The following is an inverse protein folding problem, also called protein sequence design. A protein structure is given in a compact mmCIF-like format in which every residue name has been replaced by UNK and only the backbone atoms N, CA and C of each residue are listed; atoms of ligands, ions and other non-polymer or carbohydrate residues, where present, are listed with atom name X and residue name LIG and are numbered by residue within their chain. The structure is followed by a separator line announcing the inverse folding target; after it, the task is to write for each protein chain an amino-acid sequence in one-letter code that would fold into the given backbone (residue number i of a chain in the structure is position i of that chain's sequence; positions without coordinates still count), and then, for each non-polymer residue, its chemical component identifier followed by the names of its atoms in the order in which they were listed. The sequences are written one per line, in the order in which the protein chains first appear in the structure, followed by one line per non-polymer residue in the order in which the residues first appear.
data_IF_427320014629
#
_entry.id   IF_427320014629
#
_cell.length_a   1.000
_cell.length_b   1.000
_cell.length_c   1.000
_cell.angle_alpha   90.00
_cell.angle_beta   90.00
_cell.angle_gamma   90.00
#
_symmetry.space_group_name_H-M   'P 1'
#
loop_
_entity.id
_entity.type
_entity.pdbx_description
1 polymer ?
#
# COMPACT_ATOMS: atom_id res chain seq x y z
N UNK A 1 22.03 -27.92 -56.48
CA UNK A 1 20.97 -27.55 -55.59
C UNK A 1 21.31 -25.67 -55.76
N UNK A 2 20.52 -25.42 -56.78
CA UNK A 2 20.58 -23.96 -57.49
C UNK A 2 20.74 -22.83 -56.55
N UNK A 3 21.90 -21.73 -56.32
CA UNK A 3 22.03 -21.01 -55.44
C UNK A 3 20.99 -20.08 -55.47
N UNK A 4 19.70 -19.97 -56.26
CA UNK A 4 18.46 -19.42 -55.72
C UNK A 4 17.42 -20.20 -54.75
N UNK A 5 17.40 -21.57 -54.90
CA UNK A 5 16.97 -21.87 -54.06
C UNK A 5 17.39 -22.24 -52.50
N UNK A 6 19.16 -22.07 -52.27
CA UNK A 6 19.48 -21.61 -51.08
C UNK A 6 19.23 -20.49 -50.87
N UNK A 7 18.89 -19.48 -51.18
CA UNK A 7 18.52 -17.94 -51.45
C UNK A 7 16.36 -18.21 -50.72
N UNK A 8 16.10 -18.80 -51.19
CA UNK A 8 14.78 -18.62 -50.78
C UNK A 8 14.46 -19.50 -49.45
N UNK A 9 15.14 -20.71 -49.38
CA UNK A 9 15.25 -21.65 -48.53
C UNK A 9 15.77 -20.99 -46.87
N UNK A 10 16.82 -19.80 -47.24
CA UNK A 10 16.96 -18.73 -46.43
C UNK A 10 15.99 -17.80 -45.70
N UNK A 11 15.95 -17.29 -46.84
CA UNK A 11 14.40 -16.10 -46.78
C UNK A 11 13.39 -16.94 -45.74
N UNK A 12 12.95 -17.77 -46.41
CA UNK A 12 11.81 -18.58 -45.32
C UNK A 12 12.17 -19.21 -44.26
N UNK A 13 13.25 -19.31 -44.10
CA UNK A 13 13.79 -19.89 -42.24
C UNK A 13 13.62 -18.19 -41.60
N UNK A 14 14.50 -17.27 -42.35
CA UNK A 14 14.42 -15.97 -41.12
C UNK A 14 12.22 -15.46 -41.39
N UNK A 15 12.18 -16.05 -42.32
CA UNK A 15 10.52 -15.22 -42.18
C UNK A 15 10.01 -16.45 -40.79
N UNK A 16 10.21 -17.40 -40.91
CA UNK A 16 9.74 -18.42 -39.98
C UNK A 16 10.13 -18.03 -38.82
N UNK A 17 11.47 -17.91 -38.45
CA UNK A 17 12.26 -17.12 -36.85
C UNK A 17 11.62 -15.81 -36.82
N UNK A 18 11.32 -15.29 -37.34
CA UNK A 18 10.88 -13.71 -37.09
C UNK A 18 8.99 -13.96 -36.81
N UNK A 19 8.37 -14.66 -37.40
CA UNK A 19 6.94 -14.98 -37.05
C UNK A 19 7.15 -15.81 -35.49
N UNK A 20 8.00 -17.19 -35.18
CA UNK A 20 8.07 -17.26 -33.91
C UNK A 20 8.32 -16.29 -33.03
N UNK A 21 9.43 -15.43 -33.28
CA UNK A 21 10.06 -14.30 -32.39
C UNK A 21 8.46 -13.39 -31.92
N UNK A 22 7.76 -13.22 -32.75
CA UNK A 22 6.64 -12.07 -32.55
C UNK A 22 5.51 -13.10 -32.25
N UNK A 23 5.32 -14.13 -32.14
CA UNK A 23 4.25 -15.28 -31.37
C UNK A 23 5.46 -15.15 -30.32
N UNK A 24 6.41 -15.69 -29.74
CA UNK A 24 6.84 -15.71 -28.52
C UNK A 24 6.50 -14.23 -27.84
N UNK A 25 6.78 -13.47 -28.62
CA UNK A 25 6.76 -12.01 -27.85
C UNK A 25 5.10 -11.42 -27.46
N UNK A 26 3.91 -12.35 -28.23
CA UNK A 26 2.57 -12.11 -27.85
C UNK A 26 2.15 -13.21 -26.75
N UNK A 27 2.86 -14.10 -26.48
CA UNK A 27 2.34 -14.82 -25.15
C UNK A 27 3.29 -14.81 -24.00
N UNK A 28 3.19 -13.12 -23.85
CA UNK A 28 2.91 -13.20 -22.38
C UNK A 28 1.48 -13.52 -22.35
N UNK A 29 1.81 -14.66 -21.29
CA UNK A 29 1.19 -15.12 -20.64
C UNK A 29 1.04 -13.94 -19.79
N UNK A 30 -0.16 -13.17 -19.88
CA UNK A 30 -0.94 -12.09 -18.80
C UNK A 30 -1.00 -13.14 -18.17
N UNK A 31 -0.22 -13.95 -17.03
CA UNK A 31 -0.93 -13.79 -15.90
C UNK A 31 -1.22 -12.73 -15.31
N UNK A 32 -2.68 -12.83 -15.08
CA UNK A 32 -3.29 -11.82 -14.42
C UNK A 32 -2.25 -12.01 -13.02
N UNK A 33 -1.23 -10.84 -12.79
CA UNK A 33 -0.68 -11.07 -11.41
C UNK A 33 -1.75 -10.55 -10.64
N UNK A 34 -2.56 -9.50 -10.65
CA UNK A 34 -4.37 -9.71 -9.69
C UNK A 34 -4.53 -10.83 -9.33
N UNK A 35 -4.87 -11.76 -10.10
CA UNK A 35 -5.84 -13.15 -9.65
C UNK A 35 -4.64 -14.09 -8.86
N UNK A 36 -3.68 -13.31 -8.54
CA UNK A 36 -2.38 -14.42 -7.32
C UNK A 36 -2.43 -13.75 -5.80
N UNK A 37 -3.11 -12.81 -5.67
CA UNK A 37 -3.27 -11.68 -4.72
C UNK A 37 -4.93 -11.88 -3.82
N UNK A 38 -5.43 -12.29 -4.98
CA UNK A 38 -7.24 -11.91 -4.85
C UNK A 38 -7.84 -13.75 -3.98
N UNK A 39 -7.21 -14.42 -4.04
CA UNK A 39 -7.58 -15.59 -3.93
C UNK A 39 -7.81 -15.89 -2.23
N UNK A 40 -9.09 -15.72 -1.58
CA UNK A 40 -9.15 -15.86 -0.44
C UNK A 40 -9.94 -16.74 0.65
N UNK A 41 -9.43 -18.24 0.15
CA UNK A 41 -9.51 -19.17 0.61
C UNK A 41 -8.88 -19.46 2.50
N UNK A 42 -9.50 -18.09 3.20
CA UNK A 42 -9.56 -18.06 4.60
C UNK A 42 -9.92 -19.00 5.19
N UNK A 43 -9.50 -19.43 6.39
CA UNK A 43 -9.95 -20.07 7.67
C UNK A 43 -8.85 -20.19 8.46
N UNK A 44 -9.78 -20.91 9.74
CA UNK A 44 -8.69 -20.67 10.92
C UNK A 44 -7.79 -20.74 11.27
N UNK A 45 -6.91 -22.03 9.93
CA UNK A 45 -5.48 -22.32 9.97
C UNK A 45 -4.82 -20.60 9.55
N UNK A 46 -5.15 -20.58 8.58
CA UNK A 46 -4.02 -19.57 7.88
C UNK A 46 -4.70 -18.29 7.87
N UNK A 47 -5.66 -18.05 8.54
CA UNK A 47 -5.76 -16.36 9.19
C UNK A 47 -4.92 -15.51 10.20
N UNK A 48 -3.86 -16.33 10.80
CA UNK A 48 -3.01 -15.28 11.37
C UNK A 48 -1.77 -15.18 9.98
N UNK A 49 -2.05 -14.06 9.88
CA UNK A 49 -1.26 -13.47 8.10
C UNK A 49 -0.23 -12.08 9.76
N UNK A 50 -0.39 -11.84 10.08
CA UNK A 50 0.67 -10.84 10.79
C UNK A 50 1.83 -11.22 11.31
N UNK A 51 2.68 -11.01 11.12
CA UNK A 51 4.00 -10.78 11.73
C UNK A 51 4.75 -9.54 12.56
N UNK A 52 4.20 -9.72 13.54
CA UNK A 52 4.32 -8.04 14.74
C UNK A 52 5.34 -8.53 15.79
N UNK A 53 7.03 -7.64 15.10
CA UNK A 53 8.29 -7.72 15.76
C UNK A 53 8.54 -6.16 16.53
N UNK A 54 9.04 -6.37 17.55
CA UNK A 54 9.75 -5.13 18.02
C UNK A 54 11.05 -4.46 17.39
N UNK A 55 11.25 -3.04 16.90
CA UNK A 55 12.04 -2.67 16.77
C UNK A 55 13.32 -2.47 17.14
N UNK A 56 14.44 -3.67 16.99
CA UNK A 56 15.45 -3.39 17.98
C UNK A 56 16.01 -1.70 17.40
N UNK A 57 16.24 -0.67 18.11
CA UNK A 57 17.00 0.06 18.22
C UNK A 57 18.40 -0.28 18.53
N UNK A 58 19.38 -0.12 17.43
CA UNK A 58 20.93 -0.35 16.88
C UNK A 58 21.28 0.72 17.96
N UNK A 59 21.20 1.55 17.85
CA UNK A 59 21.58 2.89 18.73
C UNK A 59 21.67 3.24 20.35
N UNK A 60 22.42 3.34 21.18
CA UNK A 60 22.85 3.60 22.14
C UNK A 60 22.16 2.28 23.64
N UNK A 61 23.40 2.09 23.93
CA UNK A 61 23.70 0.85 25.40
C UNK A 61 23.42 1.92 26.38
N UNK A 62 23.10 3.64 26.36
CA UNK A 62 23.13 4.28 27.45
C UNK A 62 21.76 5.30 27.33
N UNK A 63 20.33 5.09 26.56
CA UNK A 63 19.10 5.61 26.58
C UNK A 63 18.01 4.56 27.40
N UNK A 64 18.35 4.57 28.70
CA UNK A 64 17.28 4.48 29.73
C UNK A 64 15.80 4.44 28.79
N UNK A 65 15.14 3.03 29.68
CA UNK A 65 13.55 2.59 29.92
C UNK A 65 12.58 2.93 28.86
N UNK A 66 13.08 3.83 27.49
CA UNK A 66 12.41 4.13 26.79
C UNK A 66 11.71 2.75 26.16
N UNK A 67 10.36 2.54 26.25
CA UNK A 67 9.46 1.58 25.88
C UNK A 67 9.51 1.66 24.14
N UNK A 68 9.59 0.45 23.71
CA UNK A 68 9.52 0.28 21.98
C UNK A 68 8.26 0.78 21.50
N UNK A 69 7.63 1.97 21.28
CA UNK A 69 6.52 2.48 21.01
C UNK A 69 6.49 2.43 19.26
N UNK A 70 7.28 1.59 18.51
CA UNK A 70 7.46 1.52 17.32
C UNK A 70 7.49 0.00 17.38
N UNK A 71 6.29 -0.77 16.27
CA UNK A 71 7.04 -2.08 15.76
C UNK A 71 6.72 -2.35 14.20
N UNK A 72 7.75 -3.39 13.61
CA UNK A 72 7.29 -3.46 12.59
C UNK A 72 6.15 -4.78 12.30
N UNK A 73 4.79 -4.60 11.28
CA UNK A 73 4.06 -5.91 10.76
C UNK A 73 4.38 -6.13 9.73
N UNK A 74 4.48 -7.34 9.35
CA UNK A 74 4.74 -7.82 8.09
C UNK A 74 3.65 -9.10 8.00
N UNK A 75 3.03 -8.66 6.67
CA UNK A 75 2.04 -9.36 5.89
C UNK A 75 2.70 -11.18 5.24
N UNK A 76 2.77 -12.12 5.94
CA UNK A 76 3.34 -13.60 6.18
C UNK A 76 2.75 -14.48 5.00
N UNK A 77 1.19 -13.87 4.90
CA UNK A 77 0.35 -14.74 3.88
C UNK A 77 0.79 -14.42 2.11
N UNK A 78 -0.09 -15.09 1.39
CA UNK A 78 0.26 -15.15 -0.33
C UNK A 78 -0.79 -14.54 -0.52
N UNK A 79 -1.75 -13.06 0.32
CA UNK A 79 -2.80 -12.49 0.05
C UNK A 79 -2.41 -11.47 -0.08
N UNK A 80 -2.75 -10.11 -0.37
CA UNK A 80 -2.67 -8.78 0.19
C UNK A 80 -4.08 -8.69 1.40
N UNK A 81 -3.46 -7.96 2.41
CA UNK A 81 -4.74 -7.69 3.56
C UNK A 81 -4.57 -5.87 3.39
N UNK A 82 -5.73 -5.50 3.75
CA UNK A 82 -5.71 -4.13 3.52
C UNK A 82 -6.64 -3.42 5.27
N UNK A 83 -6.78 -2.78 5.42
CA UNK A 83 -7.35 -1.97 6.62
C UNK A 83 -7.24 -2.97 7.92
N UNK A 84 -6.19 -2.34 7.96
CA UNK A 84 -5.57 -3.16 9.83
C UNK A 84 -5.86 -2.37 10.77
N UNK A 85 -6.19 -2.96 11.58
CA UNK A 85 -6.36 -2.17 12.75
C UNK A 85 -6.22 -2.99 13.84
N UNK A 86 -5.32 -2.45 14.38
CA UNK A 86 -4.71 -3.20 15.81
C UNK A 86 -5.17 -2.83 17.16
N UNK A 87 -5.60 -4.08 18.19
CA UNK A 87 -6.52 -3.26 19.12
C UNK A 87 -4.97 -3.66 20.26
N UNK A 88 -4.50 -2.93 21.04
CA UNK A 88 -3.02 -3.34 22.17
C UNK A 88 -3.84 -2.64 23.87
N UNK A 89 -3.31 -3.23 24.50
CA UNK A 89 -2.98 -3.10 25.95
C UNK A 89 -1.96 -2.25 26.40
N UNK A 90 -2.17 -1.13 27.16
CA UNK A 90 -0.91 -0.47 27.71
C UNK A 90 -0.80 -1.03 29.27
N UNK A 91 0.20 -1.38 29.48
CA UNK A 91 0.63 -1.79 30.73
C UNK A 91 1.43 -0.77 31.37
N UNK A 92 1.00 -0.87 32.62
CA UNK A 92 1.74 0.11 33.47
C UNK A 92 3.13 0.00 34.23
N UNK A 93 3.85 0.51 35.63
CA UNK A 93 4.88 -0.21 36.28
C UNK A 93 4.46 -0.94 37.17
N UNK A 94 3.08 -1.34 37.06
CA UNK A 94 2.65 -2.48 38.52
C UNK A 94 1.98 -3.38 37.52
N UNK A 95 2.13 -3.25 36.18
CA UNK A 95 1.68 -4.70 35.56
C UNK A 95 0.36 -4.83 35.29
N UNK A 96 -0.10 -3.58 35.40
CA UNK A 96 -1.32 -3.51 35.40
C UNK A 96 -1.93 -2.97 34.38
N UNK A 97 -3.32 -3.46 33.76
CA UNK A 97 -3.43 -2.63 32.40
C UNK A 97 -4.20 -1.51 32.94
N UNK A 98 -3.42 -0.55 32.20
CA UNK A 98 -3.46 1.27 32.02
C UNK A 98 -4.71 1.53 31.09
N UNK A 99 -4.33 1.37 30.19
CA UNK A 99 -5.95 1.90 28.97
C UNK A 99 -5.87 -0.10 28.09
N UNK A 100 -6.66 0.52 27.12
CA UNK A 100 -6.95 -0.41 25.86
C UNK A 100 -6.98 0.56 24.97
N UNK A 101 -6.57 0.32 23.69
CA UNK A 101 -6.09 1.24 22.64
C UNK A 101 -6.27 0.92 21.30
N UNK A 102 -6.26 1.61 20.12
CA UNK A 102 -6.27 0.90 19.06
C UNK A 102 -5.42 1.50 17.91
N UNK A 103 -4.53 1.19 16.93
CA UNK A 103 -3.75 1.68 15.78
C UNK A 103 -4.56 1.36 14.31
N UNK A 104 -5.06 1.85 13.74
CA UNK A 104 -5.35 2.39 12.23
C UNK A 104 -4.05 1.99 11.42
N UNK A 105 -4.04 1.21 10.20
CA UNK A 105 -3.13 1.20 9.26
C UNK A 105 -3.60 1.50 7.89
N UNK A 106 -4.14 2.59 7.33
CA UNK A 106 -4.98 2.84 5.86
C UNK A 106 -4.02 2.34 5.12
N UNK A 107 -3.68 1.16 5.06
CA UNK A 107 -1.96 0.74 3.86
C UNK A 107 -3.04 -0.61 3.54
N UNK A 108 -2.26 -1.19 2.71
CA UNK A 108 -2.49 -2.23 1.66
C UNK A 108 -1.62 -2.46 1.70
N UNK A 109 -1.38 -4.27 2.61
CA UNK A 109 0.13 -4.72 2.49
C UNK A 109 -0.01 -6.05 1.53
N UNK A 110 0.62 -6.19 0.13
CA UNK A 110 0.82 -7.33 -0.24
C UNK A 110 1.56 -8.68 0.40
N UNK A 111 1.93 -9.72 0.02
CA UNK A 111 2.28 -10.63 0.57
C UNK A 111 4.21 -10.38 0.46
N UNK A 112 4.65 -10.59 1.76
CA UNK A 112 5.95 -9.96 2.48
C UNK A 112 6.57 -8.47 2.44
N UNK A 113 5.16 -7.79 2.46
CA UNK A 113 5.52 -6.13 2.74
C UNK A 113 5.36 -6.00 4.13
N UNK A 114 5.94 -5.29 4.89
CA UNK A 114 5.69 -4.87 5.76
C UNK A 114 5.53 -3.13 5.87
N UNK A 115 4.93 -2.35 7.45
CA UNK A 115 5.08 -1.15 7.48
C UNK A 115 5.81 -1.40 9.18
N UNK A 116 6.24 -0.07 9.63
CA UNK A 116 5.98 0.12 11.00
C UNK A 116 5.10 1.14 11.54
N UNK A 117 4.74 0.44 12.64
CA UNK A 117 3.72 1.54 13.36
C UNK A 117 3.93 1.83 14.74
N UNK A 118 3.47 2.93 15.25
CA UNK A 118 4.12 3.62 16.37
C UNK A 118 2.42 3.59 17.59
N UNK A 119 2.81 3.25 18.46
CA UNK A 119 1.57 3.70 19.37
C UNK A 119 1.89 4.81 20.40
N UNK A 120 0.53 5.37 20.62
CA UNK A 120 0.71 6.52 21.61
C UNK A 120 0.77 5.66 22.64
N UNK A 121 1.72 6.71 23.60
CA UNK A 121 2.13 6.77 25.01
C UNK A 121 2.11 7.34 25.77
N UNK A 122 1.19 7.20 26.90
CA UNK A 122 2.18 8.05 28.28
C UNK A 122 2.88 7.60 28.93
N UNK A 123 4.04 8.28 29.84
CA UNK A 123 5.03 8.27 30.24
C UNK A 123 4.78 7.09 31.28
N UNK A 124 3.64 6.76 31.94
CA UNK A 124 3.36 5.90 32.39
C UNK A 124 3.41 4.35 32.25
N UNK A 125 3.40 3.88 30.73
CA UNK A 125 3.66 2.95 30.29
C UNK A 125 4.80 2.18 30.18
N UNK A 126 4.54 1.20 30.40
CA UNK A 126 5.99 0.27 30.66
C UNK A 126 6.18 -0.64 29.52
N UNK A 127 5.14 -1.14 28.68
CA UNK A 127 5.05 -2.53 28.09
C UNK A 127 3.62 -2.37 26.97
N UNK A 128 3.17 -2.15 25.73
CA UNK A 128 2.56 -2.81 24.84
C UNK A 128 2.28 -4.27 24.85
N UNK A 129 1.13 -4.70 25.01
CA UNK A 129 0.95 -5.77 25.03
C UNK A 129 -0.42 -6.03 23.38
N UNK A 130 -0.05 -6.78 22.13
CA UNK A 130 -0.96 -6.50 21.32
C UNK A 130 -1.96 -7.49 21.52
N UNK A 131 -3.54 -7.82 21.53
CA UNK A 131 -4.36 -8.21 21.62
C UNK A 131 -4.82 -8.97 20.86
N UNK A 132 -4.89 -7.99 19.75
CA UNK A 132 -5.91 -8.73 18.18
C UNK A 132 -5.47 -7.38 17.02
N UNK A 133 -6.12 -8.58 16.44
CA UNK A 133 -5.34 -7.28 15.38
C UNK A 133 -7.05 -7.66 13.64
N UNK A 134 -7.45 -6.80 13.39
CA UNK A 134 -8.49 -7.23 12.51
C UNK A 134 -8.23 -6.66 10.61
N UNK A 135 -8.06 -7.19 10.07
CA UNK A 135 -7.88 -6.94 8.18
C UNK A 135 -9.14 -7.07 7.46
N UNK A 136 -9.07 -6.92 6.24
CA UNK A 136 -9.33 -7.08 5.17
C UNK A 136 -9.04 -7.94 3.95
N UNK A 137 -9.68 -8.06 3.07
CA UNK A 137 -9.68 -8.59 2.36
C UNK A 137 -10.78 -8.50 1.36
N UNK A 138 -10.77 -8.56 -0.18
CA UNK A 138 -11.99 -8.65 -1.26
C UNK A 138 -13.16 -9.24 -1.17
N UNK A 139 -13.53 -10.10 -0.30
CA UNK A 139 -14.35 -10.41 0.27
C UNK A 139 -14.73 -10.88 1.60
N UNK A 140 -13.71 -11.04 2.42
CA UNK A 140 -13.89 -11.58 4.14
C UNK A 140 -13.21 -10.03 4.77
N UNK A 141 -13.63 -10.20 6.09
CA UNK A 141 -13.58 -9.14 7.29
C UNK A 141 -12.78 -10.23 8.13
N UNK A 142 -11.54 -10.19 8.46
CA UNK A 142 -11.05 -11.35 9.26
C UNK A 142 -10.74 -10.67 10.64
N UNK A 143 -11.32 -11.08 12.01
CA UNK A 143 -10.67 -10.15 13.08
C UNK A 143 -9.86 -11.50 13.25
N UNK A 144 -8.30 -11.63 14.12
CA UNK A 144 -7.48 -12.65 15.15
C UNK A 144 -7.42 -12.21 16.70
N UNK A 145 -7.89 -12.83 17.17
CA UNK A 145 -7.78 -12.40 18.96
C UNK A 145 -6.45 -13.32 19.33
N UNK A 146 -5.23 -12.54 19.65
CA UNK A 146 -3.91 -13.71 19.93
C UNK A 146 -3.90 -13.94 21.09
N UNK A 147 -4.81 -13.14 22.19
CA UNK A 147 -5.19 -13.47 23.76
C UNK A 147 -5.94 -14.72 23.94
N UNK A 148 -7.00 -15.34 23.17
CA UNK A 148 -7.48 -16.17 23.47
C UNK A 148 -7.36 -16.99 22.29
N UNK A 149 -6.61 -17.03 21.31
CA UNK A 149 -6.54 -17.34 20.24
C UNK A 149 -7.58 -18.17 18.72
N UNK A 150 -8.48 -17.07 18.86
CA UNK A 150 -9.71 -17.41 18.21
C UNK A 150 -9.71 -16.46 16.75
N UNK A 151 -10.13 -17.25 16.01
CA UNK A 151 -10.15 -15.98 14.41
C UNK A 151 -12.00 -16.47 14.32
N UNK A 152 -12.41 -14.81 13.89
CA UNK A 152 -13.89 -14.95 13.39
C UNK A 152 -13.67 -14.46 11.88
N UNK A 153 -14.33 -14.87 11.07
CA UNK A 153 -13.99 -14.72 9.82
C UNK A 153 -15.35 -14.50 8.97
N UNK A 154 -15.65 -13.35 8.81
CA UNK A 154 -17.02 -12.85 7.96
C UNK A 154 -17.05 -12.46 6.71
N UNK A 155 -17.86 -12.31 5.82
CA UNK A 155 -18.10 -11.39 4.76
C UNK A 155 -17.66 -10.19 5.06
N UNK A 156 -16.93 -9.67 3.91
CA UNK A 156 -16.92 -8.45 3.87
C UNK A 156 -17.88 -7.39 3.47
N UNK A 157 -18.48 -6.41 3.96
CA UNK A 157 -19.49 -5.37 3.68
C UNK A 157 -18.92 -4.29 2.94
N UNK A 158 -17.80 -4.04 2.45
CA UNK A 158 -17.17 -3.18 1.70
C UNK A 158 -17.66 -3.31 0.18
N UNK A 159 -17.98 -2.17 -0.28
CA UNK A 159 -18.78 -2.21 -2.43
C UNK A 159 -17.41 -1.29 -2.64
N UNK A 160 -16.46 -2.39 -2.98
CA UNK A 160 -15.31 -1.83 -3.83
C UNK A 160 -15.30 -2.11 -5.32
N UNK A 161 -15.42 -0.97 -6.07
CA UNK A 161 -15.73 -1.13 -7.62
C UNK A 161 -14.01 -1.28 -8.28
N UNK A 162 -13.94 -1.50 -9.90
CA UNK A 162 -12.96 -1.76 -10.30
C UNK A 162 -12.35 -0.25 -10.39
N UNK A 163 -10.96 0.13 -10.31
CA UNK A 163 -10.63 1.67 -10.26
C UNK A 163 -10.37 1.75 -11.73
N UNK A 164 -10.60 0.93 -12.72
CA UNK A 164 -10.22 1.72 -14.05
C UNK A 164 -11.42 3.10 -14.63
N UNK A 165 -12.16 2.23 -14.15
CA UNK A 165 -13.33 3.44 -14.64
C UNK A 165 -13.40 4.56 -13.71
N UNK A 166 -12.64 4.86 -12.63
CA UNK A 166 -12.63 6.06 -11.53
C UNK A 166 -10.96 6.99 -11.36
N UNK A 167 -10.39 6.09 -12.50
CA UNK A 167 -9.11 6.39 -12.71
C UNK A 167 -8.63 8.00 -13.73
N UNK A 168 -9.43 8.59 -13.44
CA UNK A 168 -9.40 10.00 -13.91
C UNK A 168 -8.01 11.18 -13.22
N UNK A 169 -6.98 10.78 -12.70
CA UNK A 169 -5.70 11.05 -12.51
C UNK A 169 -4.62 11.05 -13.05
N UNK A 170 -4.18 11.63 -14.02
CA UNK A 170 -3.11 10.66 -13.95
C UNK A 170 -1.73 11.17 -13.56
N UNK A 171 -0.41 10.64 -12.83
CA UNK A 171 0.78 11.52 -11.97
C UNK A 171 1.71 11.17 -12.94
N UNK A 172 2.59 12.18 -12.68
CA UNK A 172 4.06 11.95 -12.69
C UNK A 172 4.85 11.17 -12.04
N UNK A 173 6.27 10.42 -12.86
CA UNK A 173 7.00 10.16 -11.30
C UNK A 173 7.32 10.88 -10.39
N UNK A 174 7.33 10.40 -9.12
CA UNK A 174 7.88 11.10 -8.13
C UNK A 174 9.12 11.62 -8.02
N UNK A 175 10.18 12.92 -8.30
CA UNK A 175 11.36 13.14 -8.60
C UNK A 175 11.79 14.26 -7.18
N UNK A 176 13.00 14.16 -7.19
CA UNK A 176 13.56 14.94 -5.92
C UNK A 176 13.67 15.96 -6.20
N UNK A 177 13.22 17.15 -5.73
CA UNK A 177 13.37 18.85 -6.11
C UNK A 177 14.43 19.34 -5.51
N UNK A 178 14.35 19.26 -4.09
CA UNK A 178 15.42 19.94 -3.24
C UNK A 178 16.37 18.56 -2.49
N UNK A 179 17.11 18.68 -1.86
CA UNK A 179 18.18 17.94 -1.19
C UNK A 179 18.57 19.22 0.22
N UNK A 180 17.98 19.35 0.77
CA UNK A 180 18.62 20.77 2.17
C UNK A 180 18.81 19.63 2.98
N UNK A 181 20.11 19.86 4.17
CA UNK A 181 20.77 19.29 5.09
C UNK A 181 19.89 18.58 6.12
N UNK A 182 18.46 19.06 5.96
CA UNK A 182 17.63 18.80 7.03
C UNK A 182 16.44 17.79 6.86
N UNK A 183 15.99 18.37 5.26
CA UNK A 183 14.95 17.15 4.74
C UNK A 183 14.75 17.44 3.33
N UNK A 184 14.88 16.14 2.68
CA UNK A 184 15.01 15.79 1.22
C UNK A 184 13.22 16.31 0.67
N UNK A 185 13.00 17.15 -0.22
CA UNK A 185 11.69 17.36 -1.32
C UNK A 185 11.42 16.46 -2.10
N UNK A 186 10.71 16.08 -2.48
CA UNK A 186 9.87 15.63 -3.78
C UNK A 186 8.89 16.58 -4.40
N UNK A 187 8.71 16.20 -5.64
CA UNK A 187 7.22 16.56 -6.19
C UNK A 187 6.63 15.46 -7.46
N UNK A 188 5.45 16.04 -6.83
CA UNK A 188 4.71 14.88 -7.67
C UNK A 188 3.93 15.87 -8.72
N UNK A 189 3.81 15.57 -9.88
CA UNK A 189 2.85 16.19 -10.40
C UNK A 189 1.63 15.56 -10.74
N UNK A 190 0.15 16.42 -10.88
CA UNK A 190 -0.95 15.84 -10.82
C UNK A 190 -2.33 16.15 -11.57
N UNK A 191 -2.29 15.68 -13.21
CA UNK A 191 -3.51 16.61 -13.96
C UNK A 191 -4.70 15.52 -13.69
N UNK A 192 -5.26 16.31 -13.87
CA UNK A 192 -6.78 15.84 -14.61
C UNK A 192 -7.47 15.52 -15.57
N UNK A 193 -7.43 14.25 -16.25
CA UNK A 193 -8.17 13.71 -17.44
C UNK A 193 -8.97 13.63 -17.80
N UNK A 194 -10.16 13.39 -17.11
CA UNK A 194 -11.55 13.65 -17.03
C UNK A 194 -12.00 14.99 -17.84
N UNK A 195 -13.51 14.99 -17.85
CA UNK A 195 -13.96 16.10 -18.23
C UNK A 195 -14.63 16.83 -17.17
N UNK A 196 -14.69 15.92 -15.86
CA UNK A 196 -14.99 16.58 -14.94
C UNK A 196 -14.20 17.48 -14.33
N UNK A 197 -14.74 18.10 -12.94
CA UNK A 197 -14.31 18.95 -12.00
C UNK A 197 -14.17 18.54 -10.71
N UNK A 198 -12.93 18.49 -10.41
CA UNK A 198 -12.24 17.78 -9.27
C UNK A 198 -11.91 18.52 -8.04
N UNK A 199 -12.61 17.85 -7.13
CA UNK A 199 -11.75 18.79 -5.86
C UNK A 199 -11.29 18.10 -4.86
N UNK A 200 -10.77 18.57 -3.78
CA UNK A 200 -10.55 18.11 -2.74
C UNK A 200 -9.58 16.69 -2.59
N UNK A 201 -8.66 16.91 -3.64
CA UNK A 201 -7.83 16.09 -4.13
C UNK A 201 -6.87 15.30 -3.20
N UNK A 202 -6.63 14.49 -2.74
CA UNK A 202 -5.94 14.07 -1.77
C UNK A 202 -4.75 12.69 -2.29
N UNK A 203 -3.34 12.66 -2.24
CA UNK A 203 -2.73 11.60 -2.79
C UNK A 203 -2.37 10.69 -1.05
N UNK A 204 -2.39 9.70 -1.36
CA UNK A 204 -1.81 8.72 -0.15
C UNK A 204 -0.41 8.07 -0.92
N UNK A 205 0.69 8.30 -0.01
CA UNK A 205 2.34 7.98 -0.43
C UNK A 205 2.92 7.37 0.66
N UNK A 206 3.24 5.70 0.24
CA UNK A 206 4.46 5.37 1.60
C UNK A 206 6.14 5.85 0.78
N UNK A 207 6.53 5.95 2.32
CA UNK A 207 7.68 6.30 2.43
C UNK A 207 8.57 5.12 3.00
N UNK A 208 9.62 4.46 2.04
CA UNK A 208 9.97 3.09 2.28
C UNK A 208 11.70 3.13 2.45
N UNK A 209 11.99 2.45 3.61
CA UNK A 209 13.49 2.55 4.41
C UNK A 209 14.47 1.79 2.46
N UNK A 210 15.70 1.42 2.84
CA UNK A 210 16.48 0.49 2.11
C UNK A 210 16.26 -0.63 2.42
N UNK A 211 15.19 -1.01 3.13
CA UNK A 211 14.55 -2.48 2.86
C UNK A 211 13.65 -2.74 2.28
N UNK A 212 12.95 -1.77 1.71
CA UNK A 212 11.70 -1.79 0.83
C UNK A 212 10.38 -2.02 2.13
N UNK A 213 10.91 -1.44 3.54
CA UNK A 213 9.36 -1.22 4.65
C UNK A 213 9.27 -0.18 4.86
N UNK A 214 7.81 0.28 4.84
CA UNK A 214 7.11 1.09 4.49
C UNK A 214 7.87 1.82 6.48
N UNK A 215 7.88 3.07 6.23
CA UNK A 215 8.14 3.63 7.13
C UNK A 215 7.63 4.85 7.89
N UNK A 216 6.57 5.04 6.70
CA UNK A 216 5.30 6.46 6.95
C UNK A 216 4.30 6.15 5.84
N UNK A 217 3.51 6.19 6.21
CA UNK A 217 2.07 6.93 5.36
C UNK A 217 1.58 8.32 5.67
N UNK A 218 1.64 8.85 4.60
CA UNK A 218 1.23 10.43 4.49
C UNK A 218 -0.44 10.89 3.66
N UNK A 219 -0.52 11.37 4.15
CA UNK A 219 -1.80 11.64 3.06
C UNK A 219 -1.53 13.49 2.59
N UNK A 220 -1.00 13.92 1.47
CA UNK A 220 -1.01 15.27 1.16
C UNK A 220 -2.49 15.31 -0.19
N UNK A 221 -2.65 16.58 0.55
CA UNK A 221 -4.42 17.46 -0.24
C UNK A 221 -3.89 18.09 -0.81
N UNK A 222 -4.83 18.88 -1.75
CA UNK A 222 -4.76 20.12 -2.29
C UNK A 222 -6.96 20.49 -2.30
N UNK A 223 -6.89 21.80 -1.93
CA UNK A 223 -8.41 21.58 -2.00
C UNK A 223 -8.84 22.44 -2.96
N UNK A 224 -8.17 22.50 -4.11
CA UNK A 224 -8.09 23.60 -5.42
C UNK A 224 -8.88 22.78 -5.87
N UNK A 225 -10.25 23.99 -7.12
CA UNK A 225 -10.84 22.62 -7.63
C UNK A 225 -9.86 22.72 -9.25
N UNK A 226 -9.70 21.61 -9.84
CA UNK A 226 -8.92 20.98 -11.03
C UNK A 226 -9.70 20.89 -11.74
N UNK A 227 -9.68 21.69 -13.12
CA UNK A 227 -10.31 21.37 -14.20
C UNK A 227 -9.77 20.48 -15.09
N UNK A 228 -10.96 19.98 -16.32
CA UNK A 228 -10.36 19.09 -16.63
C UNK A 228 -8.88 19.97 -17.47
N UNK A 229 -7.78 19.22 -18.06
CA UNK A 229 -6.77 18.84 -18.42
C UNK A 229 -6.07 19.68 -17.28
N UNK A 230 -6.13 20.70 -16.21
CA UNK A 230 -5.37 20.93 -15.49
C UNK A 230 -4.78 20.36 -14.71
N UNK A 231 -3.27 20.80 -14.03
CA UNK A 231 -2.38 19.87 -13.37
C UNK A 231 -2.32 20.80 -12.06
N UNK A 232 -1.97 20.17 -11.18
CA UNK A 232 -1.19 20.58 -9.79
C UNK A 232 0.03 19.87 -9.16
N UNK A 233 0.70 20.22 -8.98
CA UNK A 233 2.08 19.98 -7.74
C UNK A 233 1.78 20.03 -6.52
N UNK A 234 2.52 18.53 -6.08
CA UNK A 234 2.12 18.14 -4.75
C UNK A 234 3.57 18.07 -4.04
N UNK A 235 4.09 18.40 -3.18
CA UNK A 235 5.27 18.54 -3.05
C UNK A 235 5.49 17.61 -1.48
N UNK A 236 6.08 16.71 -1.15
CA UNK A 236 6.45 15.72 -0.44
C UNK A 236 7.91 15.69 0.46
N UNK A 237 7.15 15.89 1.95
CA UNK A 237 8.87 16.19 2.71
C UNK A 237 9.20 14.67 3.59
N UNK A 238 10.38 14.42 2.71
CA UNK A 238 10.64 13.05 2.97
C UNK A 238 11.16 13.02 4.85
N UNK A 239 11.39 11.94 5.37
CA UNK A 239 12.18 11.60 6.43
C UNK A 239 13.59 11.22 6.24
N UNK A 240 14.37 11.15 6.99
CA UNK A 240 15.94 10.88 6.72
C UNK A 240 16.25 9.95 6.08
N UNK A 241 15.87 8.32 6.80
CA UNK A 241 15.71 7.32 6.23
C UNK A 241 14.99 6.38 5.14
N UNK A 242 14.22 7.85 4.55
CA UNK A 242 13.48 7.23 3.05
C UNK A 242 14.62 7.06 2.06
N UNK A 243 14.61 5.87 1.38
CA UNK A 243 15.01 5.42 0.04
C UNK A 243 14.13 5.77 -0.81
N UNK A 244 12.90 4.87 -1.08
CA UNK A 244 11.83 5.66 -2.01
C UNK A 244 10.58 6.38 -1.45
N UNK A 245 9.70 6.91 -2.28
CA UNK A 245 8.47 7.14 -2.02
C UNK A 245 7.54 6.49 -3.11
N UNK A 246 6.72 5.65 -2.87
CA UNK A 246 5.58 5.18 -3.97
C UNK A 246 4.20 5.90 -3.39
N UNK A 247 3.38 6.23 -4.74
CA UNK A 247 1.87 6.46 -4.39
C UNK A 247 1.38 5.02 -4.42
N UNK A 248 0.47 5.24 -3.35
CA UNK A 248 -0.56 4.21 -2.85
C UNK A 248 -1.69 4.25 -3.37
N UNK A 249 -2.48 5.22 -3.73
CA UNK A 249 -3.60 5.74 -3.71
C UNK A 249 -3.89 7.03 -3.84
N UNK A 250 -4.90 7.32 -4.57
CA UNK A 250 -6.00 8.84 -4.32
C UNK A 250 -6.90 9.04 -3.90
N UNK A 251 -7.64 10.22 -3.21
CA UNK A 251 -9.06 10.48 -3.55
C UNK A 251 -9.58 11.96 -4.57
N UNK A 252 -10.42 11.96 -4.75
CA UNK A 252 -11.41 13.32 -4.97
C UNK A 252 -12.80 13.63 -4.97
N UNK A 253 -13.15 14.46 -4.98
CA UNK A 253 -14.58 14.60 -4.90
C UNK A 253 -15.16 15.19 -6.54
N UNK A 254 -16.18 14.36 -7.00
CA UNK A 254 -16.55 14.64 -8.01
C UNK A 254 -17.47 15.48 -7.77
N UNK A 255 -17.27 16.78 -8.31
CA UNK A 255 -17.67 18.27 -8.18
C UNK A 255 -19.34 17.95 -8.30
N UNK A 256 -20.05 17.49 -9.69
CA UNK A 256 -20.97 17.25 -9.79
C UNK A 256 -22.10 16.55 -8.97
N UNK A 257 -20.97 14.79 -9.38
CA UNK A 257 -21.92 14.26 -8.53
C UNK A 257 -21.82 14.24 -7.05
N UNK A 258 -21.58 14.96 -6.59
CA UNK A 258 -21.05 15.40 -4.72
C UNK A 258 -20.85 14.00 -4.18
N UNK A 259 -20.20 13.12 -5.05
CA UNK A 259 -19.04 11.91 -4.73
C UNK A 259 -17.67 11.85 -4.20
N UNK A 260 -17.12 11.13 -2.90
CA UNK A 260 -15.86 10.78 -3.00
C UNK A 260 -15.98 9.54 -3.31
N UNK A 261 -14.52 10.25 -4.19
CA UNK A 261 -13.73 8.62 -4.74
C UNK A 261 -13.00 8.17 -4.42
N UNK A 262 -12.68 7.30 -3.19
CA UNK A 262 -10.91 6.92 -3.03
C UNK A 262 -10.65 5.77 -3.86
N UNK A 263 -9.28 5.55 -4.31
CA UNK A 263 -8.99 4.70 -5.05
C UNK A 263 -7.51 3.95 -4.46
N UNK A 264 -7.96 2.50 -4.23
CA UNK A 264 -6.53 2.09 -3.43
C UNK A 264 -5.88 1.40 -5.36
N UNK A 265 -4.50 1.97 -5.38
CA UNK A 265 -3.61 1.23 -6.75
C UNK A 265 -3.23 0.11 -6.29
N UNK A 266 -2.84 -0.29 -5.53
CA UNK A 266 -2.18 -1.49 -4.89
C UNK A 266 -3.06 -2.53 -5.18
N UNK A 267 -4.59 -2.31 -4.70
CA UNK A 267 -6.03 -3.53 -4.83
C UNK A 267 -6.75 -3.16 -5.97
N UNK A 268 -6.39 -2.23 -7.04
CA UNK A 268 -6.81 -1.94 -8.22
C UNK A 268 -8.59 -1.19 -7.96
N UNK A 269 -8.72 -0.96 -6.37
CA UNK A 269 -9.93 -0.83 -6.18
C UNK A 269 -9.90 0.27 -6.25
N UNK A 270 -11.89 0.63 -6.74
CA UNK A 270 -12.38 2.07 -5.72
C UNK A 270 -13.08 1.83 -4.49
N UNK A 271 -13.60 3.19 -3.86
CA UNK A 271 -14.61 3.02 -2.70
C UNK A 271 -15.18 4.14 -2.93
N UNK A 272 -16.36 4.38 -3.24
CA UNK A 272 -17.46 5.50 -3.46
C UNK A 272 -18.46 6.08 -2.26
N UNK A 273 -18.17 7.33 -1.70
CA UNK A 273 -19.48 7.62 -0.83
C UNK A 273 -19.69 9.22 -1.11
N UNK A 274 -20.69 9.77 -0.75
CA UNK A 274 -21.52 10.66 -1.05
C UNK A 274 -22.91 10.67 -0.75
#
# INVERSE_FOLDING_TARGET
MNKLHKKVLFISILLIVNILILISCNSKDIYDEESLYYTTNINHENAKVLLIEDIKNNNDDNLTNEINLYKVIKNVSNFSIYNILITYEEINNNNDISAKSQVFLDLTLNPNESSEISFFNDDKVKKINIVSYEYYTLDKEVKVNLKDNTVDINKSNLNLKDSKEYEVLTTSEIYKIKNSNEIDTYELDIKNTSRKQLGNITVKIGQLDKDGKYIMIDNISSYNILKPSENIKMEIKALDNTKSIELLGYSYDDVKEKANINIDLKLHKASISG
#
